data_IF_959469427639
#
_entry.id   IF_959469427639
#
_cell.length_a   1.000
_cell.length_b   1.000
_cell.length_c   1.000
_cell.angle_alpha   90.00
_cell.angle_beta   90.00
_cell.angle_gamma   90.00
#
_symmetry.space_group_name_H-M   'P 1'
#
loop_
_entity.id
_entity.type
_entity.pdbx_description
1 polymer ?
#
# COMPACT_ATOMS: atom_id res chain seq x y z
N UNK A 1 21.77 27.73 5.81
CA UNK A 1 20.56 28.18 5.03
C UNK A 1 21.02 27.46 3.85
N UNK A 2 22.10 27.98 3.25
CA UNK A 2 21.86 27.60 1.66
C UNK A 2 22.32 26.23 1.77
N UNK A 3 23.08 25.30 2.43
CA UNK A 3 23.22 23.77 2.39
C UNK A 3 22.06 23.41 2.95
N UNK A 4 21.31 23.57 3.75
CA UNK A 4 19.97 22.91 3.68
C UNK A 4 19.10 23.33 2.66
N UNK A 5 19.15 24.49 1.71
CA UNK A 5 18.29 24.67 0.16
C UNK A 5 18.69 24.33 -0.61
N UNK A 6 20.01 23.83 -0.60
CA UNK A 6 20.43 23.12 -1.84
C UNK A 6 20.13 21.43 -1.96
N UNK A 7 19.94 20.72 -0.22
CA UNK A 7 19.45 19.64 -0.20
C UNK A 7 18.17 19.32 -0.27
N UNK A 8 17.29 20.34 0.29
CA UNK A 8 15.91 20.41 0.03
C UNK A 8 15.61 20.39 -1.99
N UNK A 9 16.45 20.94 -2.17
CA UNK A 9 16.40 20.65 -4.38
C UNK A 9 16.65 19.81 -4.72
N UNK A 10 17.95 19.39 -3.85
CA UNK A 10 18.16 17.56 -4.40
C UNK A 10 17.16 16.78 -4.00
N UNK A 11 16.41 16.78 -2.97
CA UNK A 11 15.84 15.48 -2.26
C UNK A 11 14.53 15.51 -2.95
N UNK A 12 14.56 16.67 -3.75
CA UNK A 12 12.83 16.57 -4.55
C UNK A 12 12.90 16.25 -5.76
N UNK A 13 14.15 17.02 -6.40
CA UNK A 13 14.53 16.18 -7.87
C UNK A 13 14.70 14.41 -7.64
N UNK A 14 15.31 13.70 -7.01
CA UNK A 14 15.68 12.41 -6.71
C UNK A 14 14.10 11.50 -6.36
N UNK A 15 13.04 12.45 -5.75
CA UNK A 15 12.14 11.78 -5.54
C UNK A 15 11.35 11.73 -6.74
N UNK A 16 10.89 12.33 -7.64
CA UNK A 16 10.75 12.92 -8.66
C UNK A 16 11.33 12.03 -9.73
N UNK A 17 12.83 11.72 -9.71
CA UNK A 17 13.49 11.04 -10.65
C UNK A 17 12.74 9.30 -10.31
N UNK A 18 12.74 9.21 -8.90
CA UNK A 18 12.51 7.55 -8.55
C UNK A 18 10.83 7.58 -9.22
N UNK A 19 10.09 8.53 -9.23
CA UNK A 19 8.65 7.84 -10.04
C UNK A 19 8.79 8.10 -11.42
N UNK A 20 9.75 8.69 -12.31
CA UNK A 20 9.68 9.10 -13.42
C UNK A 20 11.01 7.27 -13.93
N UNK A 21 11.85 7.35 -13.18
CA UNK A 21 12.98 5.96 -13.77
C UNK A 21 11.63 4.66 -13.60
N UNK A 22 10.41 4.57 -12.85
CA UNK A 22 9.59 3.29 -12.48
C UNK A 22 8.66 3.66 -13.87
N UNK A 23 7.97 4.86 -14.60
CA UNK A 23 7.51 5.50 -15.50
C UNK A 23 7.76 4.72 -16.55
N UNK A 24 9.19 5.01 -16.79
CA UNK A 24 10.05 4.87 -18.01
C UNK A 24 9.95 3.36 -18.41
N UNK A 25 10.37 2.95 -17.38
CA UNK A 25 11.02 1.24 -17.45
C UNK A 25 9.55 0.44 -17.89
N UNK A 26 8.08 0.74 -17.08
CA UNK A 26 6.99 0.53 -17.48
C UNK A 26 6.02 0.73 -18.33
N UNK A 27 5.73 2.32 -18.23
CA UNK A 27 4.96 2.75 -19.24
C UNK A 27 5.68 4.02 -20.08
N UNK A 28 5.24 3.84 -21.75
CA UNK A 28 6.08 4.56 -22.69
C UNK A 28 5.43 6.04 -22.33
N UNK A 29 4.31 6.23 -22.25
CA UNK A 29 3.45 7.48 -21.81
C UNK A 29 3.44 7.52 -20.36
N UNK A 30 3.33 8.83 -19.71
CA UNK A 30 2.73 9.18 -18.82
C UNK A 30 0.76 8.78 -18.28
N UNK A 31 0.71 8.12 -17.44
CA UNK A 31 -0.07 7.99 -17.70
C UNK A 31 -1.59 9.24 -16.90
N UNK A 32 -2.42 9.99 -17.53
CA UNK A 32 -2.82 11.18 -16.78
C UNK A 32 -3.95 10.63 -15.69
N UNK A 33 -3.65 11.37 -14.61
CA UNK A 33 -3.41 12.47 -14.41
C UNK A 33 -1.68 12.21 -13.92
N UNK A 34 -0.84 11.76 -13.99
CA UNK A 34 0.16 11.38 -12.45
C UNK A 34 1.15 13.10 -12.36
N UNK A 35 1.05 13.55 -12.97
CA UNK A 35 2.05 14.84 -13.11
C UNK A 35 0.95 15.76 -12.07
N UNK A 36 -0.45 15.43 -11.66
CA UNK A 36 -0.57 16.00 -10.38
C UNK A 36 -0.10 15.50 -9.15
N UNK A 37 0.34 14.12 -8.93
CA UNK A 37 0.75 13.48 -8.14
C UNK A 37 2.15 13.66 -7.83
N UNK A 38 3.08 13.93 -9.08
CA UNK A 38 4.67 14.54 -9.31
C UNK A 38 4.53 15.80 -8.83
N UNK A 39 3.40 16.89 -9.18
CA UNK A 39 3.32 18.28 -8.14
C UNK A 39 3.37 18.00 -6.52
N UNK A 40 2.37 17.06 -6.33
CA UNK A 40 1.86 16.72 -4.60
C UNK A 40 3.38 16.55 -4.01
N UNK A 41 4.25 15.65 -5.04
CA UNK A 41 5.31 15.00 -4.05
C UNK A 41 6.38 15.83 -4.14
N UNK A 42 6.36 17.05 -4.92
CA UNK A 42 7.24 18.31 -4.82
C UNK A 42 7.23 19.15 -4.36
N UNK A 43 5.50 19.41 -4.13
CA UNK A 43 5.12 20.22 -2.87
C UNK A 43 5.34 19.75 -1.56
N UNK A 44 5.24 18.73 -1.26
CA UNK A 44 5.47 18.81 0.72
C UNK A 44 6.76 18.92 0.88
N UNK A 45 7.44 19.77 2.08
CA UNK A 45 8.74 19.30 2.49
C UNK A 45 8.27 17.73 3.86
N UNK A 46 9.58 17.94 4.22
CA UNK A 46 10.14 16.91 5.55
C UNK A 46 10.49 15.02 4.78
N UNK A 47 10.90 14.31 5.34
CA UNK A 47 11.26 13.01 4.84
C UNK A 47 10.14 12.20 4.87
N UNK A 48 10.44 11.88 3.88
CA UNK A 48 9.15 11.04 3.52
C UNK A 48 9.62 9.86 2.63
N UNK A 49 8.78 8.50 2.65
CA UNK A 49 9.14 7.24 1.32
C UNK A 49 8.03 7.38 0.44
N UNK A 50 8.58 7.03 -0.57
CA UNK A 50 7.75 6.50 -1.49
C UNK A 50 7.84 4.96 -2.15
N UNK A 51 6.85 5.02 -2.78
CA UNK A 51 6.66 3.33 -2.82
C UNK A 51 6.00 3.24 -4.49
N UNK A 52 7.04 2.59 -4.56
CA UNK A 52 6.46 1.90 -6.55
C UNK A 52 5.63 0.63 -6.77
N UNK A 53 4.79 0.56 -7.54
CA UNK A 53 4.27 -0.52 -7.74
C UNK A 53 4.29 -1.13 -8.82
N UNK A 54 3.96 -2.13 -8.66
CA UNK A 54 3.64 -3.11 -10.23
C UNK A 54 2.40 -4.22 -10.04
N UNK A 55 1.29 -3.71 -10.51
CA UNK A 55 0.11 -5.03 -10.31
C UNK A 55 -0.07 -5.75 -11.78
N UNK A 56 0.40 -6.93 -12.00
CA UNK A 56 0.78 -7.99 -12.71
C UNK A 56 -0.62 -8.88 -12.88
N UNK A 57 -1.41 -8.98 -14.01
CA UNK A 57 -2.49 -9.73 -14.66
C UNK A 57 -2.29 -10.38 -15.77
N UNK A 58 -2.14 -12.18 -15.39
CA UNK A 58 -1.47 -12.37 -16.74
C UNK A 58 -0.25 -11.92 -17.58
N UNK A 59 -0.30 -11.25 -18.56
CA UNK A 59 0.70 -10.34 -18.99
C UNK A 59 0.27 -9.13 -19.53
N UNK A 60 -0.73 -8.44 -18.71
CA UNK A 60 -1.14 -6.79 -18.01
C UNK A 60 -0.09 -6.66 -17.24
N UNK A 61 0.68 -5.87 -17.54
CA UNK A 61 1.15 -4.95 -16.32
C UNK A 61 0.61 -3.68 -16.06
N UNK A 62 0.16 -3.11 -14.86
CA UNK A 62 -0.36 -2.19 -14.13
C UNK A 62 0.66 -1.19 -13.14
N UNK A 63 1.41 -0.28 -13.80
CA UNK A 63 2.86 0.86 -13.21
C UNK A 63 2.28 1.61 -12.21
N UNK A 64 1.68 2.36 -13.20
CA UNK A 64 1.20 3.80 -12.86
C UNK A 64 0.73 4.07 -11.01
N UNK A 65 1.38 3.01 -10.36
CA UNK A 65 1.05 3.33 -9.08
C UNK A 65 2.03 3.50 -7.68
N UNK A 66 1.42 4.89 -7.43
CA UNK A 66 2.29 5.25 -6.22
C UNK A 66 1.90 5.47 -5.05
N UNK A 67 2.69 5.14 -3.56
CA UNK A 67 1.98 6.11 -2.77
C UNK A 67 3.41 6.69 -1.97
N UNK A 68 2.71 7.82 -1.27
CA UNK A 68 3.43 8.80 -1.15
C UNK A 68 3.64 8.55 0.24
N UNK A 69 4.52 7.98 1.44
CA UNK A 69 4.65 8.03 3.40
C UNK A 69 5.38 8.88 4.25
N UNK A 70 4.31 9.74 4.45
CA UNK A 70 4.92 11.04 5.37
C UNK A 70 6.33 10.28 6.30
N UNK A 71 6.84 10.39 6.91
CA UNK A 71 7.89 10.52 7.76
C UNK A 71 8.68 11.39 8.66
N UNK A 72 8.12 12.46 8.49
CA UNK A 72 8.35 13.41 9.23
C UNK A 72 8.40 13.30 11.12
N UNK A 73 9.61 13.54 11.86
CA UNK A 73 9.59 12.76 13.06
C UNK A 73 8.41 13.62 14.03
N UNK A 74 8.06 15.45 13.55
CA UNK A 74 7.11 15.75 14.22
C UNK A 74 5.71 15.56 14.15
N UNK A 75 5.48 14.06 13.19
CA UNK A 75 4.34 13.56 13.22
C UNK A 75 2.89 14.70 13.07
N UNK A 76 3.17 15.26 12.05
CA UNK A 76 1.90 16.80 12.30
C UNK A 76 0.40 16.07 11.53
N UNK A 77 -0.06 14.58 11.47
CA UNK A 77 -1.11 14.03 11.46
C UNK A 77 -2.51 14.86 10.90
N UNK A 78 -2.63 15.81 11.14
CA UNK A 78 -4.06 16.76 10.54
C UNK A 78 -3.51 16.78 9.01
N UNK A 79 -2.32 17.89 9.20
CA UNK A 79 -1.92 18.13 8.06
C UNK A 79 -1.40 17.41 6.87
N UNK A 80 -0.60 16.33 7.24
CA UNK A 80 -0.85 15.51 6.15
C UNK A 80 -2.08 15.12 5.46
N UNK A 81 -2.97 15.02 6.63
CA UNK A 81 -4.07 13.98 6.04
C UNK A 81 -4.93 15.69 4.88
N UNK A 82 -4.82 16.61 5.56
CA UNK A 82 -5.59 18.13 4.61
C UNK A 82 -5.01 18.44 3.18
N UNK A 83 -3.19 17.88 4.07
CA UNK A 83 -2.54 17.97 2.46
C UNK A 83 -2.96 16.69 1.27
N UNK A 84 -3.32 15.43 1.72
CA UNK A 84 -3.70 14.57 1.11
C UNK A 84 -4.94 14.80 0.16
N UNK A 85 -5.59 15.67 1.26
CA UNK A 85 -7.25 15.64 0.49
C UNK A 85 -7.50 16.87 -0.05
N UNK A 86 -6.57 18.08 -0.16
CA UNK A 86 -6.23 19.10 -1.10
C UNK A 86 -5.77 18.14 -2.65
N UNK A 87 -4.51 17.64 -2.24
CA UNK A 87 -4.21 16.84 -3.84
C UNK A 87 -5.35 15.89 -4.22
N UNK A 88 -6.43 15.53 -3.07
CA UNK A 88 -7.43 14.63 -3.99
C UNK A 88 -8.58 15.96 -4.69
N UNK A 89 -8.96 16.77 -3.92
CA UNK A 89 -9.09 17.82 -4.96
C UNK A 89 -9.00 18.58 -6.05
N UNK A 90 -7.53 18.65 -6.32
CA UNK A 90 -6.70 19.12 -7.32
C UNK A 90 -7.37 17.95 -8.37
N UNK A 91 -6.85 16.57 -8.28
CA UNK A 91 -7.80 15.70 -8.74
C UNK A 91 -9.13 15.77 -9.05
N UNK A 92 -10.04 15.91 -8.77
CA UNK A 92 -11.36 16.27 -8.87
C UNK A 92 -11.41 17.23 -9.53
N UNK A 93 -11.51 18.14 -9.63
CA UNK A 93 -11.23 19.37 -10.08
C UNK A 93 -10.52 19.30 -11.37
N UNK A 94 -9.70 18.65 -11.73
CA UNK A 94 -8.73 18.47 -12.89
C UNK A 94 -9.07 17.18 -13.98
N UNK A 95 -9.51 16.64 -13.61
CA UNK A 95 -9.97 15.66 -14.02
C UNK A 95 -11.65 15.58 -14.08
N UNK A 96 -12.16 16.19 -13.52
CA UNK A 96 -13.87 16.55 -13.62
C UNK A 96 -14.60 15.25 -13.00
N UNK A 97 -14.00 14.83 -11.99
CA UNK A 97 -14.84 14.10 -10.92
C UNK A 97 -15.18 13.98 -9.88
N UNK A 98 -15.74 13.04 -8.99
CA UNK A 98 -16.26 13.34 -7.98
C UNK A 98 -15.71 12.27 -7.06
N UNK A 99 -15.55 12.85 -6.13
CA UNK A 99 -14.88 11.11 -5.00
C UNK A 99 -16.38 11.18 -3.88
N UNK A 100 -16.31 10.01 -3.40
CA UNK A 100 -17.49 9.88 -2.23
C UNK A 100 -16.66 9.76 -1.42
N UNK A 101 -16.58 10.58 -0.34
CA UNK A 101 -16.09 10.57 1.10
C UNK A 101 -16.37 10.13 2.01
N UNK A 102 -17.87 9.17 1.67
CA UNK A 102 -18.40 8.84 3.48
C UNK A 102 -17.78 7.47 3.88
N UNK A 103 -17.41 7.06 3.57
CA UNK A 103 -15.99 5.74 4.44
C UNK A 103 -15.34 6.30 5.29
N UNK A 104 -14.50 7.34 4.38
CA UNK A 104 -14.00 8.08 5.73
C UNK A 104 -13.76 8.87 6.33
N UNK A 105 -15.21 9.64 6.25
CA UNK A 105 -15.71 10.78 7.04
C UNK A 105 -16.54 9.45 8.07
N UNK A 106 -16.88 8.57 7.95
CA UNK A 106 -17.79 8.01 8.86
C UNK A 106 -16.33 6.93 10.08
N UNK A 107 -15.24 7.03 9.64
CA UNK A 107 -14.08 6.80 10.43
C UNK A 107 -13.68 7.32 10.79
N UNK A 108 -13.54 8.97 10.47
CA UNK A 108 -13.20 9.73 11.10
C UNK A 108 -13.96 10.15 12.22
N UNK A 109 -14.96 10.32 11.52
CA UNK A 109 -16.24 10.77 12.87
C UNK A 109 -16.05 12.54 13.25
N UNK A 110 -16.02 12.47 14.44
CA UNK A 110 -16.03 14.14 14.83
C UNK A 110 -15.12 14.14 16.08
N UNK A 111 -14.28 13.03 16.44
CA UNK A 111 -13.27 12.89 17.84
C UNK A 111 -12.44 12.42 17.61
N UNK A 112 -11.86 11.74 16.00
CA UNK A 112 -10.58 11.49 15.48
C UNK A 112 -9.56 11.88 16.44
N UNK A 113 -8.68 11.01 17.62
CA UNK A 113 -7.78 11.60 18.62
C UNK A 113 -6.20 11.08 16.92
N UNK A 114 -5.97 11.74 16.29
CA UNK A 114 -4.36 11.73 15.64
C UNK A 114 -3.48 11.46 16.33
N UNK A 115 -3.40 11.25 17.95
CA UNK A 115 -2.17 10.90 18.53
C UNK A 115 -1.95 9.23 18.69
N UNK A 116 -2.86 8.29 18.18
CA UNK A 116 -3.15 7.36 17.70
C UNK A 116 -1.98 6.72 16.10
N UNK A 117 -2.43 7.71 15.54
CA UNK A 117 -1.67 7.69 13.99
C UNK A 117 -0.31 7.37 14.38
N UNK A 118 0.29 6.02 13.54
CA UNK A 118 2.13 6.15 13.25
C UNK A 118 2.38 6.57 11.71
N UNK A 119 1.26 5.81 10.99
CA UNK A 119 1.87 6.59 9.80
C UNK A 119 0.52 6.77 8.86
N UNK A 120 0.49 7.79 8.09
CA UNK A 120 -0.37 8.30 6.80
C UNK A 120 0.11 8.01 5.54
N UNK A 121 -0.53 7.49 4.68
CA UNK A 121 0.04 7.20 3.31
C UNK A 121 -1.38 8.12 2.43
N UNK A 122 -0.35 8.89 1.31
CA UNK A 122 -1.41 8.98 0.32
C UNK A 122 -1.13 8.92 -1.68
N UNK A 123 -1.60 8.38 -2.06
CA UNK A 123 -1.36 8.48 -3.79
C UNK A 123 -2.21 7.96 -4.54
N UNK A 124 -1.81 7.12 -5.58
CA UNK A 124 -2.25 6.78 -7.07
C UNK A 124 -2.46 5.91 -7.52
N UNK A 125 -3.52 4.79 -8.37
CA UNK A 125 -3.62 3.76 -8.72
C UNK A 125 -4.02 4.03 -10.15
N UNK A 126 -3.26 4.74 -11.18
CA UNK A 126 -3.97 5.18 -12.21
C UNK A 126 -3.65 4.33 -13.58
N UNK A 127 -4.82 3.85 -14.75
CA UNK A 127 -5.26 2.72 -15.30
C UNK A 127 -5.24 3.83 -16.42
N UNK A 128 -4.60 3.21 -17.67
CA UNK A 128 -4.53 3.50 -18.76
C UNK A 128 -5.52 3.32 -19.76
N UNK A 129 -6.38 1.95 -19.38
CA UNK A 129 -7.51 1.10 -20.42
C UNK A 129 -8.65 2.16 -19.61
N UNK A 130 -9.07 2.42 -18.37
CA UNK A 130 -10.24 2.94 -17.77
C UNK A 130 -9.77 4.18 -16.98
N UNK A 131 -10.18 5.25 -16.86
CA UNK A 131 -10.32 5.99 -16.29
C UNK A 131 -10.93 5.80 -15.15
N UNK A 132 -12.22 5.38 -15.24
CA UNK A 132 -13.06 5.19 -14.03
C UNK A 132 -12.28 4.13 -13.10
N UNK A 133 -11.34 2.59 -13.47
CA UNK A 133 -10.75 2.31 -12.84
C UNK A 133 -9.62 2.53 -12.25
N UNK A 134 -9.26 3.84 -12.46
CA UNK A 134 -7.98 4.55 -11.84
C UNK A 134 -8.92 5.08 -10.80
N UNK A 135 -7.69 5.22 -9.02
CA UNK A 135 -7.87 5.62 -8.13
C UNK A 135 -6.95 6.89 -7.34
N UNK A 136 -7.39 7.02 -6.22
CA UNK A 136 -6.31 8.22 -5.55
C UNK A 136 -6.94 7.56 -3.87
N UNK A 137 -5.74 7.18 -3.09
CA UNK A 137 -5.72 5.93 -1.86
C UNK A 137 -4.88 6.78 -0.87
N UNK A 138 -5.72 6.52 0.55
CA UNK A 138 -5.30 6.66 1.72
C UNK A 138 -5.14 5.49 2.47
N UNK A 139 -3.81 5.31 3.53
CA UNK A 139 -4.02 4.56 4.51
C UNK A 139 -3.54 5.10 5.42
N UNK A 140 -4.58 5.05 6.85
CA UNK A 140 -3.95 4.78 8.27
C UNK A 140 -3.47 3.92 9.14
N UNK A 141 -2.25 4.03 9.48
CA UNK A 141 -1.69 2.93 10.47
C UNK A 141 -2.06 3.71 11.91
N UNK A 142 -2.88 3.06 12.81
CA UNK A 142 -2.95 2.99 13.90
C UNK A 142 -2.57 2.10 15.36
N UNK A 143 -2.12 2.82 16.25
CA UNK A 143 -2.16 1.94 17.44
C UNK A 143 -2.81 2.21 18.56
N UNK A 144 -2.94 0.90 19.54
CA UNK A 144 -3.79 1.18 20.15
C UNK A 144 -5.38 2.06 20.27
N UNK A 145 -5.53 1.73 19.02
CA UNK A 145 -7.09 2.61 18.86
C UNK A 145 -8.15 1.82 18.72
N UNK A 146 -8.64 0.53 19.42
CA UNK A 146 -9.22 -0.49 19.33
C UNK A 146 -10.56 0.10 18.60
N UNK A 147 -10.97 1.29 19.06
CA UNK A 147 -12.01 1.89 18.96
C UNK A 147 -12.56 2.50 17.39
N UNK A 148 -11.71 2.56 16.74
CA UNK A 148 -11.41 3.06 15.44
C UNK A 148 -11.58 2.14 14.36
N UNK A 149 -10.72 0.58 14.97
CA UNK A 149 -10.22 -0.33 14.32
C UNK A 149 -11.60 -1.18 14.30
N UNK A 150 -12.60 -1.20 15.34
CA UNK A 150 -13.64 -1.80 15.24
C UNK A 150 -14.97 -1.03 14.28
N UNK A 151 -14.91 0.55 14.47
CA UNK A 151 -15.74 1.11 13.37
C UNK A 151 -15.38 1.03 12.24
N UNK A 152 -14.04 0.73 11.33
CA UNK A 152 -13.65 0.48 10.76
C UNK A 152 -13.97 -0.98 10.36
N UNK A 153 -14.14 -2.21 10.45
CA UNK A 153 -14.67 -3.51 10.90
C UNK A 153 -16.38 -2.99 10.35
N UNK A 154 -16.82 -2.36 11.23
CA UNK A 154 -18.09 -2.20 10.99
C UNK A 154 -18.21 -1.73 9.34
N UNK A 155 -17.79 -0.61 8.90
CA UNK A 155 -17.95 0.04 7.63
C UNK A 155 -17.09 -0.88 6.87
N UNK A 156 -16.12 -1.95 6.88
CA UNK A 156 -16.22 -2.97 6.02
C UNK A 156 -17.34 -3.97 6.01
N UNK A 157 -18.63 -3.80 6.85
CA UNK A 157 -19.31 -4.85 6.47
C UNK A 157 -18.95 -5.83 7.61
N UNK A 158 -18.69 -6.16 8.40
CA UNK A 158 -17.44 -6.94 8.83
C UNK A 158 -17.46 -8.03 8.02
N UNK A 159 -17.09 -8.08 6.29
CA UNK A 159 -16.45 -9.09 5.68
C UNK A 159 -14.83 -9.08 6.41
N UNK A 160 -14.94 -10.66 7.21
CA UNK A 160 -13.57 -10.50 7.76
C UNK A 160 -12.84 -12.42 6.77
N UNK A 161 -13.89 -12.46 6.54
CA UNK A 161 -13.99 -13.66 4.91
C UNK A 161 -12.93 -14.77 5.83
N UNK A 162 -11.53 -15.20 5.33
CA UNK A 162 -10.66 -15.77 5.70
C UNK A 162 -10.58 -15.86 7.48
N UNK A 163 -10.87 -15.12 7.60
CA UNK A 163 -11.14 -14.85 9.51
C UNK A 163 -11.86 -14.98 10.68
N UNK A 164 -12.95 -16.03 9.78
CA UNK A 164 -14.36 -15.49 10.46
C UNK A 164 -14.76 -16.40 11.60
N UNK A 165 -13.53 -17.39 11.86
CA UNK A 165 -13.34 -18.08 13.11
C UNK A 165 -12.11 -17.18 14.17
N UNK A 166 -11.94 -16.34 13.89
CA UNK A 166 -10.58 -15.41 14.38
C UNK A 166 -11.78 -14.94 15.56
N UNK A 167 -11.17 -14.86 16.84
CA UNK A 167 -12.01 -14.35 17.87
C UNK A 167 -12.07 -13.03 17.77
N UNK A 168 -13.41 -12.46 17.94
CA UNK A 168 -13.73 -10.90 17.73
C UNK A 168 -12.82 -10.21 18.39
N UNK A 169 -12.72 -10.47 19.61
CA UNK A 169 -12.33 -9.76 21.05
C UNK A 169 -10.47 -9.43 20.43
N UNK A 170 -10.02 -10.55 20.06
CA UNK A 170 -8.45 -10.70 19.62
C UNK A 170 -8.10 -9.60 18.18
N UNK A 171 -9.45 -9.80 17.35
CA UNK A 171 -8.87 -9.21 15.76
C UNK A 171 -8.49 -7.75 15.64
N UNK A 172 -9.16 -6.97 16.49
CA UNK A 172 -9.10 -5.59 16.72
C UNK A 172 -7.31 -5.55 16.66
N UNK A 173 -7.13 -6.30 17.50
CA UNK A 173 -5.33 -6.02 17.95
C UNK A 173 -4.14 -6.34 16.95
N UNK A 174 -5.10 -6.89 15.50
CA UNK A 174 -4.13 -7.22 13.93
C UNK A 174 -4.69 -6.61 13.36
N UNK A 175 -5.33 -5.71 13.57
CA UNK A 175 -5.90 -4.81 12.10
C UNK A 175 -5.13 -3.26 12.49
N UNK A 176 -3.65 -2.98 12.56
CA UNK A 176 -3.22 -1.73 12.74
C UNK A 176 -3.49 -0.92 11.42
N UNK A 177 -3.68 -1.01 10.35
CA UNK A 177 -3.74 -0.31 9.12
C UNK A 177 -5.00 -0.90 8.38
N UNK A 178 -5.34 0.42 8.15
CA UNK A 178 -6.51 1.02 7.28
C UNK A 178 -6.52 1.34 6.09
N UNK A 179 -7.13 1.29 5.07
CA UNK A 179 -6.78 1.59 3.76
C UNK A 179 -8.19 1.90 3.50
N UNK A 180 -8.26 3.29 2.50
CA UNK A 180 -9.32 4.11 1.83
C UNK A 180 -8.92 4.25 0.25
N UNK A 181 -9.69 3.53 -0.76
CA UNK A 181 -9.84 3.22 -2.05
C UNK A 181 -10.59 4.50 -2.48
N UNK A 182 -10.22 5.52 -3.26
CA UNK A 182 -11.56 6.28 -4.02
C UNK A 182 -11.29 5.97 -5.37
N UNK A 183 -12.08 5.94 -6.05
CA UNK A 183 -11.91 5.49 -7.37
C UNK A 183 -12.70 6.56 -8.56
N UNK A 184 -12.77 6.96 -9.68
CA UNK A 184 -12.91 7.75 -10.25
C UNK A 184 -14.27 7.92 -11.10
N UNK A 185 -14.91 6.87 -10.61
CA UNK A 185 -16.48 6.76 -11.26
C UNK A 185 -17.61 6.83 -9.71
N UNK A 186 -16.91 7.48 -8.51
CA UNK A 186 -17.15 7.49 -7.35
C UNK A 186 -17.42 6.47 -6.44
N UNK A 187 -17.17 5.24 -6.82
CA UNK A 187 -16.92 4.35 -6.03
C UNK A 187 -15.68 4.71 -4.71
N UNK A 188 -16.34 4.46 -3.65
CA UNK A 188 -15.29 4.27 -2.44
C UNK A 188 -15.30 3.41 -1.93
N UNK A 189 -14.09 2.33 -1.57
CA UNK A 189 -13.72 0.77 -0.58
C UNK A 189 -13.00 1.43 0.42
N UNK A 190 -13.60 0.29 1.70
CA UNK A 190 -12.06 0.42 2.68
C UNK A 190 -11.79 -1.13 2.38
N UNK A 191 -10.26 -0.98 2.75
CA UNK A 191 -10.03 -2.16 3.43
C UNK A 191 -8.81 -2.39 4.70
N UNK A 192 -9.18 -3.69 5.10
CA UNK A 192 -8.57 -3.99 6.46
C UNK A 192 -7.10 -4.75 6.22
N UNK A 193 -6.61 -4.14 6.94
CA UNK A 193 -4.91 -5.17 6.82
C UNK A 193 -4.98 -5.90 8.25
N UNK A 194 -5.28 -7.55 8.37
CA UNK A 194 -4.56 -7.98 9.35
C UNK A 194 -3.28 -8.29 9.27
N UNK A 195 -2.43 -7.53 10.32
CA UNK A 195 -1.07 -8.08 10.12
C UNK A 195 -0.82 -8.96 11.23
N UNK A 196 0.45 -9.87 11.20
CA UNK A 196 1.56 -10.20 12.26
C UNK A 196 2.55 -10.30 11.55
N UNK A 197 3.41 -9.31 12.57
CA UNK A 197 4.96 -9.27 12.77
C UNK A 197 5.52 -10.68 13.47
N UNK A 198 6.70 -11.07 12.54
CA UNK A 198 7.94 -12.07 12.60
C UNK A 198 7.68 -12.30 14.09
N UNK A 199 7.58 -11.68 15.03
CA UNK A 199 7.74 -11.96 16.53
C UNK A 199 6.63 -12.42 17.20
N UNK A 200 5.40 -12.58 16.21
CA UNK A 200 4.16 -13.01 16.56
C UNK A 200 3.83 -14.46 15.80
N UNK A 201 4.73 -14.40 15.01
CA UNK A 201 4.58 -15.61 13.81
C UNK A 201 3.65 -17.10 14.84
N UNK A 202 4.43 -16.80 15.99
CA UNK A 202 4.17 -18.60 16.89
C UNK A 202 3.10 -18.18 18.25
N UNK A 203 2.16 -16.97 17.78
CA UNK A 203 1.23 -16.90 18.92
C UNK A 203 -0.27 -18.06 18.60
N UNK A 204 -0.29 -18.23 19.44
CA UNK A 204 -1.32 -19.82 19.74
C UNK A 204 -2.39 -19.44 18.68
N UNK A 205 -3.00 -18.26 18.93
CA UNK A 205 -3.96 -17.73 17.67
C UNK A 205 -3.89 -17.87 16.64
N UNK A 206 -2.82 -16.91 16.20
CA UNK A 206 -2.33 -16.86 14.54
C UNK A 206 -2.32 -18.42 14.50
N UNK A 207 -1.45 -19.23 15.09
CA UNK A 207 -1.64 -20.69 14.63
C UNK A 207 -2.80 -21.37 14.46
N UNK A 208 -3.37 -21.27 15.43
CA UNK A 208 -5.34 -21.67 15.23
C UNK A 208 -6.00 -21.74 14.14
N UNK A 209 -6.06 -20.14 14.18
CA UNK A 209 -6.97 -19.50 13.29
C UNK A 209 -6.93 -19.18 12.22
N UNK A 210 -5.36 -18.37 11.58
CA UNK A 210 -4.79 -18.47 10.64
C UNK A 210 -4.02 -19.31 9.63
N UNK A 211 -2.83 -19.98 10.69
CA UNK A 211 -1.90 -20.60 9.68
C UNK A 211 -2.43 -21.95 9.53
N UNK A 212 -3.02 -22.55 10.17
CA UNK A 212 -3.70 -24.11 10.04
C UNK A 212 -4.57 -24.09 9.08
N UNK A 213 -5.11 -23.21 8.58
CA UNK A 213 -5.81 -22.54 7.45
C UNK A 213 -5.72 -22.48 6.01
N UNK A 214 -3.79 -22.21 6.03
CA UNK A 214 -3.17 -22.49 4.84
C UNK A 214 -2.31 -23.28 4.10
N UNK A 215 -2.29 -23.55 2.91
CA UNK A 215 -1.77 -24.43 2.33
C UNK A 215 0.32 -24.52 2.91
N UNK A 216 0.65 -25.47 3.09
CA UNK A 216 2.44 -25.28 3.45
C UNK A 216 2.81 -24.45 2.10
N UNK A 217 2.31 -24.23 0.82
CA UNK A 217 3.01 -23.62 -0.17
C UNK A 217 2.75 -21.93 0.40
N UNK A 218 1.76 -21.56 1.20
CA UNK A 218 1.42 -20.24 1.74
C UNK A 218 1.97 -20.06 2.68
N UNK A 219 2.20 -20.96 3.48
CA UNK A 219 3.62 -20.60 4.95
C UNK A 219 4.62 -20.41 4.79
N UNK A 220 5.36 -21.25 3.53
CA UNK A 220 7.00 -21.63 3.05
C UNK A 220 7.64 -19.90 3.39
N UNK A 221 7.02 -18.29 2.43
CA UNK A 221 7.78 -17.03 2.46
C UNK A 221 7.91 -16.92 3.96
N UNK A 222 7.15 -17.29 4.87
CA UNK A 222 6.96 -16.79 6.10
C UNK A 222 8.51 -16.78 6.94
N UNK A 223 9.51 -17.47 6.28
CA UNK A 223 10.97 -17.85 6.96
C UNK A 223 11.74 -16.91 6.99
N UNK A 224 11.32 -16.03 5.51
CA UNK A 224 11.72 -14.59 5.03
C UNK A 224 11.26 -13.41 5.07
N UNK A 225 10.23 -13.52 5.69
CA UNK A 225 9.06 -12.38 5.74
C UNK A 225 9.52 -12.07 7.04
N UNK A 226 9.80 -10.33 7.61
CA UNK A 226 9.12 -9.55 8.69
C UNK A 226 7.86 -9.26 9.35
N UNK A 227 7.08 -9.27 7.91
CA UNK A 227 5.67 -8.92 8.33
C UNK A 227 4.44 -9.63 7.27
N UNK A 228 3.76 -10.21 7.84
CA UNK A 228 2.73 -10.76 6.57
C UNK A 228 1.51 -10.25 7.18
N UNK A 229 0.44 -9.64 5.73
CA UNK A 229 -0.76 -9.01 5.83
C UNK A 229 -1.79 -9.80 4.97
N UNK A 230 -3.08 -9.64 6.18
CA UNK A 230 -4.42 -10.14 5.11
C UNK A 230 -4.89 -8.96 4.65
N UNK A 231 -5.25 -8.74 3.05
CA UNK A 231 -6.11 -7.90 2.57
C UNK A 231 -7.67 -8.35 3.29
N UNK A 232 -8.36 -7.25 3.73
CA UNK A 232 -9.52 -8.00 4.05
C UNK A 232 -10.78 -6.75 3.73
N UNK A 233 -10.89 -7.12 2.05
CA UNK A 233 -11.99 -5.86 1.46
C UNK A 233 -13.52 -6.54 0.87
N UNK A 234 -14.65 -6.32 0.66
CA UNK A 234 -15.17 -6.59 -0.35
C UNK A 234 -14.77 -6.43 -1.76
N UNK A 235 -14.03 -5.36 -2.33
CA UNK A 235 -13.68 -5.73 -3.28
C UNK A 235 -12.49 -6.43 -3.73
N UNK A 236 -12.05 -7.53 -2.75
CA UNK A 236 -11.57 -8.95 -3.07
C UNK A 236 -12.08 -9.67 -3.35
N UNK A 237 -12.21 -10.43 -4.46
CA UNK A 237 -12.99 -11.24 -4.25
C UNK A 237 -12.55 -12.71 -3.51
N UNK A 238 -10.99 -13.15 -3.47
CA UNK A 238 -9.73 -13.81 -2.74
C UNK A 238 -8.92 -12.92 -1.84
N UNK A 239 -8.66 -13.48 -0.74
CA UNK A 239 -8.31 -13.05 -0.24
C UNK A 239 -6.41 -12.62 -0.90
N UNK A 240 -5.64 -11.84 -0.17
CA UNK A 240 -4.69 -11.07 -1.34
C UNK A 240 -3.38 -10.99 0.08
N UNK A 241 -2.51 -12.17 0.12
CA UNK A 241 -1.58 -12.56 1.08
C UNK A 241 -0.70 -11.58 0.50
N UNK A 242 -0.08 -10.75 1.78
CA UNK A 242 1.28 -9.84 1.50
C UNK A 242 2.15 -10.28 2.62
N UNK A 243 3.54 -10.19 1.77
CA UNK A 243 4.59 -10.57 2.35
C UNK A 243 5.69 -9.17 2.24
N UNK A 244 6.03 -9.30 3.58
CA UNK A 244 7.57 -7.54 3.58
C UNK A 244 8.56 -8.67 3.69
N UNK A 245 9.28 -9.02 2.95
CA UNK A 245 10.24 -10.07 2.98
C UNK A 245 11.79 -8.87 3.51
N UNK A 246 12.43 -9.56 4.35
CA UNK A 246 13.53 -9.02 5.17
C UNK A 246 15.08 -8.43 4.25
N UNK A 247 14.68 -9.73 2.88
CA UNK A 247 15.50 -9.18 1.90
C UNK A 247 15.05 -9.29 0.59
N UNK A 248 14.49 -8.41 -0.21
CA UNK A 248 13.46 -8.08 -0.99
C UNK A 248 14.24 -8.90 -2.61
N UNK A 249 15.28 -8.13 -2.48
CA UNK A 249 16.30 -8.35 -3.90
C UNK A 249 17.26 -9.20 -3.34
N UNK A 250 16.78 -10.45 -4.13
CA UNK A 250 17.19 -12.32 -4.44
C UNK A 250 16.65 -12.78 -4.03
N UNK A 251 15.45 -12.38 -2.06
CA UNK A 251 14.46 -13.91 -2.09
C UNK A 251 13.52 -13.50 -2.68
N UNK A 252 12.95 -12.55 -3.57
CA UNK A 252 11.27 -12.84 -4.32
C UNK A 252 11.64 -14.47 -4.90
N UNK A 253 12.16 -14.45 -5.88
CA UNK A 253 12.14 -15.67 -6.36
C UNK A 253 12.77 -16.83 -5.49
N UNK A 254 13.09 -17.06 -4.52
CA UNK A 254 13.14 -18.65 -3.78
C UNK A 254 12.04 -18.98 -3.13
N UNK A 255 10.72 -17.75 -3.74
CA UNK A 255 9.61 -18.02 -2.85
C UNK A 255 8.36 -18.11 -3.95
N UNK A 256 8.87 -17.16 -4.55
CA UNK A 256 7.77 -16.65 -5.86
C UNK A 256 7.83 -17.05 -6.83
N UNK A 257 7.12 -18.57 -8.14
CA UNK A 257 7.40 -18.34 -9.04
C UNK A 257 6.70 -17.66 -10.14
N UNK A 258 7.31 -16.37 -10.23
CA UNK A 258 7.11 -15.26 -11.44
C UNK A 258 7.09 -15.80 -12.78
N UNK A 259 5.75 -14.97 -13.20
CA UNK A 259 6.04 -15.27 -14.92
C UNK A 259 6.69 -13.87 -15.49
N UNK A 260 6.82 -14.06 -16.91
CA UNK A 260 7.58 -13.65 -17.61
C UNK A 260 7.83 -12.00 -17.49
N UNK A 261 6.39 -11.25 -17.14
CA UNK A 261 6.11 -10.16 -16.85
C UNK A 261 6.56 -9.54 -15.13
N UNK A 262 6.32 -10.35 -14.32
CA UNK A 262 6.84 -10.21 -13.35
C UNK A 262 8.27 -10.52 -13.40
N UNK A 263 8.77 -11.22 -13.75
CA UNK A 263 10.05 -11.46 -13.64
C UNK A 263 11.41 -9.73 -14.56
N UNK A 264 10.12 -9.43 -15.76
CA UNK A 264 10.66 -8.19 -16.07
C UNK A 264 10.68 -6.81 -15.11
N UNK A 265 9.60 -6.88 -14.00
CA UNK A 265 9.57 -6.32 -12.90
C UNK A 265 11.06 -6.29 -11.63
N UNK A 266 10.84 -7.31 -11.61
CA UNK A 266 11.96 -7.68 -10.72
C UNK A 266 13.33 -7.62 -11.47
N UNK A 267 13.75 -7.56 -12.65
CA UNK A 267 15.04 -7.53 -12.63
C UNK A 267 15.48 -6.12 -13.22
N UNK A 268 13.86 -5.49 -13.42
CA UNK A 268 14.67 -3.81 -13.98
C UNK A 268 14.93 -3.27 -11.84
N UNK A 269 14.52 -3.77 -10.82
CA UNK A 269 14.62 -3.65 -9.65
C UNK A 269 15.73 -3.93 -8.82
N UNK A 270 16.47 -5.10 -9.18
CA UNK A 270 17.34 -5.80 -9.08
C UNK A 270 18.88 -4.89 -9.13
N UNK A 271 18.84 -4.23 -9.66
CA UNK A 271 20.10 -2.85 -9.66
C UNK A 271 19.94 -1.21 -9.46
N UNK A 272 18.41 -1.18 -9.35
CA UNK A 272 18.02 0.43 -8.82
C UNK A 272 18.07 0.39 -7.19
N UNK A 273 18.71 1.59 -6.95
CA UNK A 273 18.53 1.89 -5.60
C UNK A 273 17.37 2.08 -4.49
N UNK A 274 16.94 1.03 -4.19
CA UNK A 274 15.74 1.51 -3.57
C UNK A 274 16.33 0.47 -2.14
N UNK A 275 14.78 0.95 -1.10
CA UNK A 275 15.60 0.35 0.25
C UNK A 275 15.33 -1.67 0.21
N UNK A 276 15.89 -1.73 1.28
CA UNK A 276 16.17 -3.62 1.49
C UNK A 276 14.83 -3.96 1.46
N UNK A 277 13.74 -3.88 1.91
CA UNK A 277 12.56 -4.09 1.88
C UNK A 277 11.74 -4.17 0.86
N UNK A 278 10.33 -5.08 0.69
CA UNK A 278 9.76 -4.42 -0.18
C UNK A 278 8.26 -5.78 0.15
N UNK A 279 7.50 -5.27 -0.64
CA UNK A 279 6.27 -6.22 -0.49
C UNK A 279 5.95 -7.22 -1.72
N UNK A 280 5.02 -8.08 -0.70
CA UNK A 280 4.64 -9.20 -2.48
C UNK A 280 3.30 -9.16 -1.87
N UNK A 281 2.53 -8.68 -2.62
CA UNK A 281 0.74 -9.23 -2.57
C UNK A 281 0.79 -10.58 -4.05
N UNK A 282 -0.20 -11.46 -3.48
CA UNK A 282 -0.46 -12.39 -4.14
C UNK A 282 -2.00 -12.96 -3.63
N UNK A 283 -2.75 -13.75 -4.44
CA UNK A 283 -3.80 -14.74 -4.10
C UNK A 283 -3.22 -15.50 -3.74
N UNK A 284 -4.50 -16.68 -2.48
CA UNK A 284 -3.50 -17.73 -2.65
C UNK A 284 -3.83 -18.68 -3.36
N UNK A 285 -4.67 -18.83 -4.12
CA UNK A 285 -4.77 -19.53 -5.54
C UNK A 285 -3.44 -19.22 -6.53
N UNK A 286 -2.90 -18.25 -6.22
CA UNK A 286 -1.56 -18.34 -7.33
C UNK A 286 -0.38 -18.81 -7.28
N UNK A 287 -0.55 -18.91 -5.34
CA UNK A 287 0.74 -19.46 -4.60
C UNK A 287 1.03 -21.15 -4.74
N UNK A 288 -0.20 -21.56 -5.62
CA UNK A 288 -0.89 -23.14 -5.75
C UNK A 288 -0.37 -23.50 -7.00
N UNK A 289 -0.31 -22.81 -7.71
CA UNK A 289 0.21 -22.58 -9.82
C UNK A 289 1.41 -23.21 -9.56
N UNK A 290 1.70 -23.37 -10.68
CA UNK A 290 3.33 -23.92 -11.11
C UNK A 290 3.80 -22.67 -11.42
N UNK A 291 3.12 -21.32 -11.50
CA UNK A 291 3.47 -19.94 -12.20
C UNK A 291 2.92 -19.13 -11.77
N UNK A 292 2.90 -18.27 -10.60
CA UNK A 292 2.10 -16.84 -10.39
C UNK A 292 1.71 -16.57 -11.56
N UNK A 293 0.77 -16.03 -11.92
CA UNK A 293 -0.09 -15.09 -13.24
C UNK A 293 -0.41 -13.69 -12.60
N UNK A 294 -0.46 -13.67 -11.38
CA UNK A 294 -1.54 -13.03 -10.95
C UNK A 294 -0.61 -12.73 -9.68
N UNK A 295 0.09 -11.20 -9.84
CA UNK A 295 0.57 -10.81 -8.25
C UNK A 295 1.10 -8.84 -8.47
N UNK A 296 1.63 -8.36 -6.83
CA UNK A 296 1.56 -7.43 -6.57
C UNK A 296 2.83 -6.96 -6.11
N UNK A 297 3.87 -6.16 -6.64
CA UNK A 297 5.22 -6.06 -6.38
C UNK A 297 5.33 -4.60 -5.91
N UNK A 298 6.07 -4.19 -4.66
CA UNK A 298 6.32 -3.08 -3.65
C UNK A 298 7.50 -2.70 -3.51
N UNK A 299 7.60 -1.72 -3.98
CA UNK A 299 9.26 -1.41 -3.90
C UNK A 299 8.93 0.27 -2.82
N UNK A 300 10.51 0.41 -2.44
CA UNK A 300 10.59 1.58 -1.79
C UNK A 300 11.82 2.26 -1.85
N UNK A 301 11.55 3.71 -1.73
CA UNK A 301 12.75 4.81 -1.10
C UNK A 301 12.65 5.43 -0.28
N UNK A 302 13.20 5.74 0.89
CA UNK A 302 13.12 6.72 1.66
C UNK A 302 14.07 8.27 1.04
N UNK A 303 13.78 9.22 1.44
CA UNK A 303 13.92 10.54 0.97
C UNK A 303 14.14 11.53 2.44
N UNK A 304 14.93 11.39 2.93
CA UNK A 304 15.38 12.76 4.28
C UNK A 304 16.93 13.12 4.37
N UNK A 305 16.56 14.37 4.90
CA UNK A 305 17.74 14.80 5.38
C UNK A 305 18.39 14.26 5.74
N UNK A 306 19.83 14.08 6.01
CA UNK A 306 20.97 13.83 6.73
C UNK A 306 21.55 14.66 7.74
#
# INVERSE_FOLDING_TARGET
>A
MIVADIQKSSLKEQRLQFIRNHQQAFDVEPIYPLRLFEDFVMGVEGDCTIEASCKIELDKLIASRFLFCFKDPEQHWPSYLSQGLSFFKQVENRVGVQFDYSLLQAFLGTDFDFSHVTTFTTGIDLRRESLTESSVKIHFRIEDYIAKVQTAIILSGYEVGFLEDFPKQFLARYIPQIGFDFYFDGRCEIELYFEVKENNFDDPNVKKYLWSKMPPVALAPLKDTDVFHLGLSKANTNPVFYYQLKKYKGDLLNHFRLNDTAMRVDSFYRNQETDYGGWVGVALEELEKTRIENIRLYYHKYFGME
#
